data_IF_606152708959
#
_entry.id   IF_606152708959
#
_cell.length_a   1.000
_cell.length_b   1.000
_cell.length_c   1.000
_cell.angle_alpha   90.00
_cell.angle_beta   90.00
_cell.angle_gamma   90.00
#
_symmetry.space_group_name_H-M   'P 1'
#
loop_
_entity.id
_entity.type
_entity.pdbx_description
1 polymer ?
#
# COMPACT_ATOMS: atom_id res chain seq x y z
N UNK A 1 -10.19 24.73 12.75
CA UNK A 1 -9.76 23.53 12.76
C UNK A 1 -8.40 23.82 11.62
N UNK A 2 -7.27 23.80 12.47
CA UNK A 2 -6.03 24.08 12.01
C UNK A 2 -5.18 23.73 11.39
N UNK A 3 -5.43 22.47 9.79
CA UNK A 3 -4.73 22.13 9.22
C UNK A 3 -4.31 22.69 8.20
N UNK A 4 -2.90 22.47 7.94
CA UNK A 4 -2.00 23.54 6.85
C UNK A 4 -2.74 23.04 5.31
N UNK A 5 -3.21 23.97 4.64
CA UNK A 5 -3.86 23.08 3.60
C UNK A 5 -2.97 22.47 2.59
N UNK A 6 -1.64 22.17 2.19
CA UNK A 6 -1.12 21.43 2.02
C UNK A 6 -1.03 20.37 2.59
N UNK A 7 -1.64 19.61 3.78
CA UNK A 7 -1.62 18.52 4.50
C UNK A 7 -3.23 18.26 4.23
N UNK A 8 -4.01 19.26 3.89
CA UNK A 8 -5.95 18.98 3.09
C UNK A 8 -5.27 17.67 1.82
N UNK A 9 -4.59 18.54 1.38
CA UNK A 9 -4.36 18.48 -0.76
C UNK A 9 -3.82 16.77 -0.75
N UNK A 10 -2.90 16.55 0.24
CA UNK A 10 -1.50 15.45 0.33
C UNK A 10 -3.09 14.46 0.78
N UNK A 11 -3.59 14.73 1.88
CA UNK A 11 -4.17 13.35 2.35
C UNK A 11 -5.58 13.74 1.31
N UNK A 12 -6.10 14.20 0.45
CA UNK A 12 -7.61 14.29 -0.65
C UNK A 12 -6.70 13.19 -1.37
N UNK A 13 -5.39 13.20 -1.86
CA UNK A 13 -4.79 13.09 -3.42
C UNK A 13 -4.36 11.20 -2.57
N UNK A 14 -4.03 11.07 -1.34
CA UNK A 14 -3.71 9.32 -1.03
C UNK A 14 -5.29 9.03 -0.76
N UNK A 15 -6.08 9.45 -0.46
CA UNK A 15 -7.96 8.62 -0.18
C UNK A 15 -8.12 8.61 -1.22
N UNK A 16 -7.55 9.35 -2.07
CA UNK A 16 -8.66 9.39 -4.16
C UNK A 16 -7.69 7.94 -4.53
N UNK A 17 -6.29 7.95 -4.47
CA UNK A 17 -5.61 7.33 -5.04
C UNK A 17 -5.78 5.45 -4.46
N UNK A 18 -5.77 5.59 -3.24
CA UNK A 18 -6.22 3.99 -2.63
C UNK A 18 -7.30 3.88 -3.46
N UNK A 19 -8.50 4.74 -3.38
CA UNK A 19 -9.82 4.60 -3.75
C UNK A 19 -9.97 4.30 -5.52
N UNK A 20 -8.94 4.40 -6.31
CA UNK A 20 -8.85 4.40 -7.69
C UNK A 20 -7.85 2.87 -7.54
N UNK A 21 -7.34 2.69 -7.11
CA UNK A 21 -6.06 1.39 -6.76
C UNK A 21 -7.50 -0.24 -6.58
N UNK A 22 -8.28 0.29 -5.47
CA UNK A 22 -8.68 -1.02 -5.25
C UNK A 22 -10.08 -0.81 -5.83
N UNK A 23 -10.85 -0.37 -6.94
CA UNK A 23 -11.50 -0.07 -7.71
C UNK A 23 -10.84 -0.85 -9.29
N UNK A 24 -9.56 -0.88 -9.64
CA UNK A 24 -9.69 -1.62 -10.52
C UNK A 24 -9.43 -2.55 -11.17
N UNK A 25 -10.30 -3.23 -12.23
CA UNK A 25 -10.62 -4.89 -11.80
C UNK A 25 -9.41 -5.67 -12.55
N UNK A 26 -9.02 -6.84 -11.64
CA UNK A 26 -7.80 -7.51 -12.09
C UNK A 26 -6.84 -7.01 -11.74
N UNK A 27 -6.88 -5.86 -10.50
CA UNK A 27 -5.85 -5.22 -9.68
C UNK A 27 -5.83 -5.43 -8.48
N UNK A 28 -7.17 -5.08 -7.80
CA UNK A 28 -7.70 -4.44 -6.82
C UNK A 28 -7.43 -5.92 -5.61
N UNK A 29 -7.94 -7.44 -6.87
CA UNK A 29 -7.96 -8.62 -5.86
C UNK A 29 -6.41 -8.69 -5.43
N UNK A 30 -5.70 -8.30 -5.77
CA UNK A 30 -3.45 -8.47 -5.72
C UNK A 30 -3.08 -7.91 -5.16
N UNK A 31 -3.84 -6.61 -4.62
CA UNK A 31 -3.30 -5.75 -3.59
C UNK A 31 -3.41 -5.91 -2.27
N UNK A 32 -2.55 -5.48 -1.53
CA UNK A 32 -2.92 -5.51 -0.07
C UNK A 32 -2.54 -4.24 0.66
N UNK A 33 -3.30 -3.30 1.42
CA UNK A 33 -2.51 -2.03 1.96
C UNK A 33 -2.18 -1.95 3.06
N UNK A 34 -1.05 -1.49 3.65
CA UNK A 34 -0.28 -1.75 5.01
C UNK A 34 0.57 -0.19 5.18
N UNK A 35 0.93 -0.44 6.60
CA UNK A 35 1.73 0.52 6.90
C UNK A 35 0.92 1.68 7.48
N UNK A 36 1.98 2.52 7.68
CA UNK A 36 1.99 3.67 8.65
C UNK A 36 0.08 4.35 8.35
N UNK A 37 0.19 4.56 7.04
CA UNK A 37 -1.47 4.95 6.47
C UNK A 37 -2.48 4.04 6.23
N UNK A 38 -2.32 3.00 6.53
CA UNK A 38 -3.34 1.75 7.13
C UNK A 38 -3.69 2.14 8.32
N UNK A 39 -2.69 1.96 9.30
CA UNK A 39 -2.81 2.03 10.80
C UNK A 39 -3.41 3.34 11.10
N UNK A 40 -3.48 4.81 10.39
CA UNK A 40 -4.10 6.07 10.83
C UNK A 40 -5.21 6.06 10.08
N UNK A 41 -5.88 5.22 8.44
CA UNK A 41 -7.01 5.47 8.27
C UNK A 41 -7.98 4.72 8.22
N UNK A 42 -7.23 3.38 7.75
CA UNK A 42 -7.97 2.27 8.02
C UNK A 42 -8.67 1.54 9.58
N UNK A 43 -7.62 1.58 10.31
CA UNK A 43 -7.79 1.21 11.58
C UNK A 43 -8.04 2.23 13.02
N UNK A 44 -7.91 3.44 12.81
CA UNK A 44 -7.50 4.38 13.50
C UNK A 44 -6.67 4.15 14.84
N UNK A 45 -5.60 3.51 14.35
CA UNK A 45 -4.88 3.23 15.90
C UNK A 45 -3.84 3.79 16.14
N UNK A 46 -3.66 5.47 15.17
CA UNK A 46 -2.76 6.48 15.63
C UNK A 46 -3.18 7.66 14.66
N UNK A 47 -2.87 8.63 15.68
CA UNK A 47 -3.34 10.02 15.06
C UNK A 47 -2.42 10.92 14.94
N UNK A 48 -1.31 10.41 13.47
CA UNK A 48 -0.38 11.31 12.51
C UNK A 48 -1.07 11.49 11.42
N UNK A 49 -0.49 12.33 10.65
CA UNK A 49 -0.84 12.47 9.91
C UNK A 49 0.27 11.56 8.79
N UNK A 50 0.01 11.11 7.69
CA UNK A 50 0.90 10.02 7.21
C UNK A 50 0.49 9.89 5.45
N UNK A 51 1.18 10.42 4.47
CA UNK A 51 1.09 10.95 3.21
C UNK A 51 1.72 9.44 2.43
N UNK A 52 2.53 8.53 2.87
CA UNK A 52 2.76 7.42 2.18
C UNK A 52 1.61 6.74 1.72
N UNK A 53 1.92 5.52 0.55
CA UNK A 53 0.66 4.93 0.05
C UNK A 53 2.03 3.58 0.22
N UNK A 54 1.68 2.71 0.90
CA UNK A 54 2.28 0.94 1.20
C UNK A 54 1.75 0.13 0.91
N UNK A 55 1.97 -0.56 -0.20
CA UNK A 55 0.65 -1.74 -1.00
C UNK A 55 1.86 -2.84 -1.44
N UNK A 56 1.19 -3.91 -1.03
CA UNK A 56 2.23 -5.25 -1.36
C UNK A 56 1.29 -5.83 -2.79
N UNK A 57 1.78 -6.30 -3.18
CA UNK A 57 1.67 -6.90 -4.63
C UNK A 57 1.56 -8.67 -4.77
N UNK A 58 0.42 -9.30 -4.76
CA UNK A 58 0.68 -10.69 -4.77
C UNK A 58 1.86 -11.13 -6.11
N UNK A 59 2.42 -11.98 -5.37
CA UNK A 59 4.06 -12.22 -6.52
C UNK A 59 3.51 -13.41 -7.45
N UNK A 60 2.23 -13.94 -7.31
CA UNK A 60 1.98 -14.90 -7.98
C UNK A 60 1.43 -14.07 -9.92
N UNK A 61 0.84 -12.61 -9.98
CA UNK A 61 0.55 -12.02 -11.11
C UNK A 61 1.39 -11.33 -11.06
N UNK A 62 2.79 -11.34 -10.96
CA UNK A 62 3.92 -10.92 -10.94
C UNK A 62 5.16 -11.44 -11.83
N UNK A 63 4.59 -13.27 -11.76
CA UNK A 63 5.12 -14.65 -12.60
C UNK A 63 6.13 -14.93 -11.40
N UNK A 64 6.41 -14.05 -10.28
CA UNK A 64 7.15 -14.99 -8.90
C UNK A 64 6.33 -16.18 -8.32
N UNK A 65 5.62 -16.95 -9.29
CA UNK A 65 4.70 -17.85 -8.12
C UNK A 65 5.65 -18.73 -8.06
N UNK A 66 5.20 -20.20 -7.69
CA UNK A 66 5.30 -21.56 -7.67
C UNK A 66 7.36 -21.73 -6.81
N UNK A 67 7.82 -22.30 -8.18
CA UNK A 67 9.51 -22.17 -8.27
C UNK A 67 10.54 -21.15 -8.07
N UNK A 68 9.91 -19.60 -8.88
CA UNK A 68 9.99 -19.10 -9.19
C UNK A 68 10.19 -17.83 -8.24
N UNK A 69 9.67 -18.07 -7.23
CA UNK A 69 9.28 -17.96 -5.62
C UNK A 69 10.98 -16.68 -5.14
N UNK A 70 10.72 -15.47 -4.47
CA UNK A 70 11.71 -14.81 -4.42
C UNK A 70 12.68 -15.88 -2.89
N UNK A 71 11.28 -16.08 -1.80
CA UNK A 71 11.10 -17.10 -0.74
C UNK A 71 12.33 -18.66 -1.04
N UNK A 72 12.19 -18.92 -2.51
CA UNK A 72 13.02 -19.97 -2.47
C UNK A 72 14.10 -19.52 -3.43
N UNK A 73 14.98 -18.51 -3.44
CA UNK A 73 16.00 -18.03 -4.41
C UNK A 73 17.58 -18.02 -3.57
N UNK A 74 18.48 -18.95 -4.27
CA UNK A 74 19.09 -19.63 -3.13
C UNK A 74 20.07 -17.96 -2.44
N UNK A 75 20.48 -17.94 -0.99
CA UNK A 75 20.56 -16.97 -0.11
C UNK A 75 22.25 -17.09 -0.63
N UNK A 76 22.81 -15.87 -1.33
CA UNK A 76 24.29 -15.88 -1.13
C UNK A 76 24.75 -15.05 0.04
N UNK A 77 25.17 -16.40 0.68
CA UNK A 77 25.86 -16.28 1.90
C UNK A 77 27.46 -15.37 1.07
N UNK A 78 27.22 -14.19 1.76
CA UNK A 78 28.63 -13.23 1.57
C UNK A 78 29.42 -13.15 2.76
#
# INVERSE_FOLDING_TARGET
>A
MGLQALSVEKDLWVCWTLGELFRLPGVAPHLTFKGGTSLSKAWKLIHRFSEDVDLVVDKEVLGFGGNATPDKAPSKKQ
#
